data_IF_100555312641
#
_entry.id   IF_100555312641
#
_cell.length_a   1.000
_cell.length_b   1.000
_cell.length_c   1.000
_cell.angle_alpha   90.00
_cell.angle_beta   90.00
_cell.angle_gamma   90.00
#
_symmetry.space_group_name_H-M   'P 1'
#
loop_
_entity.id
_entity.type
_entity.pdbx_description
1 polymer ?
#
# COMPACT_ATOMS: atom_id res chain seq x y z
N UNK A 1 -18.79 -24.12 17.57
CA UNK A 1 -18.96 -23.02 17.03
C UNK A 1 -18.20 -22.08 17.55
N UNK A 2 -17.04 -21.98 16.70
CA UNK A 2 -16.43 -20.33 16.62
C UNK A 2 -17.07 -19.37 16.35
N UNK A 3 -17.53 -18.69 16.93
CA UNK A 3 -18.06 -17.22 16.62
C UNK A 3 -16.83 -16.09 16.18
N UNK A 4 -16.19 -16.92 15.13
CA UNK A 4 -15.07 -15.42 14.89
C UNK A 4 -16.00 -14.26 14.67
N UNK A 5 -16.03 -13.27 15.77
CA UNK A 5 -16.33 -11.91 15.57
C UNK A 5 -15.02 -11.14 15.46
N UNK A 6 -14.48 -11.15 14.97
CA UNK A 6 -13.20 -10.14 15.55
C UNK A 6 -13.29 -9.45 14.72
N UNK A 7 -13.25 -7.75 15.55
CA UNK A 7 -13.49 -6.31 14.98
C UNK A 7 -12.49 -6.50 14.24
N UNK A 8 -11.57 -6.61 13.85
CA UNK A 8 -10.48 -6.66 12.96
C UNK A 8 -11.32 -6.93 11.70
N UNK A 9 -11.80 -8.43 11.66
CA UNK A 9 -12.84 -8.34 10.88
C UNK A 9 -14.43 -8.04 10.67
N UNK A 10 -14.81 -7.38 11.60
CA UNK A 10 -15.73 -6.63 11.90
C UNK A 10 -16.41 -5.70 10.49
N UNK A 11 -15.41 -5.42 9.81
CA UNK A 11 -15.13 -5.18 8.34
C UNK A 11 -16.34 -5.60 7.83
N UNK A 12 -16.78 -7.00 7.94
CA UNK A 12 -17.68 -7.79 6.84
C UNK A 12 -18.57 -8.03 7.83
N UNK A 13 -19.60 -8.09 8.01
CA UNK A 13 -20.52 -8.90 9.01
C UNK A 13 -21.00 -10.32 7.90
N UNK A 14 -20.82 -10.39 7.34
CA UNK A 14 -21.21 -11.33 6.39
C UNK A 14 -19.87 -12.38 6.17
N UNK A 15 -18.98 -12.30 7.21
CA UNK A 15 -17.79 -13.41 7.11
C UNK A 15 -17.75 -14.42 8.33
N UNK A 16 -18.91 -14.16 9.13
CA UNK A 16 -19.26 -14.82 10.13
C UNK A 16 -20.45 -16.16 9.46
N UNK A 17 -20.54 -15.45 8.23
CA UNK A 17 -21.93 -16.75 7.92
C UNK A 17 -21.33 -17.41 7.19
N UNK A 18 -20.22 -17.02 5.99
CA UNK A 18 -18.93 -17.80 5.47
C UNK A 18 -18.24 -19.22 5.89
N UNK A 19 -18.25 -18.65 7.00
CA UNK A 19 -16.81 -19.19 8.07
C UNK A 19 -17.95 -20.71 8.35
N UNK A 20 -19.04 -20.17 8.82
CA UNK A 20 -20.28 -21.35 8.94
C UNK A 20 -20.72 -22.55 7.82
N UNK A 21 -20.96 -22.43 6.55
CA UNK A 21 -20.74 -22.96 5.09
C UNK A 21 -20.30 -22.89 4.31
N UNK A 22 -18.34 -22.26 4.49
CA UNK A 22 -17.79 -22.21 3.23
C UNK A 22 -16.70 -22.94 3.13
N UNK A 23 -16.18 -23.87 1.74
CA UNK A 23 -15.49 -24.62 1.91
C UNK A 23 -13.87 -23.80 2.49
N UNK A 24 -13.07 -24.75 3.46
CA UNK A 24 -12.18 -24.12 4.06
C UNK A 24 -10.97 -23.26 3.24
N UNK A 25 -10.86 -23.63 1.67
CA UNK A 25 -10.07 -22.84 0.42
C UNK A 25 -10.64 -21.63 0.56
N UNK A 26 -12.03 -21.40 0.52
CA UNK A 26 -12.67 -20.03 0.43
C UNK A 26 -12.24 -19.24 1.45
N UNK A 27 -12.36 -19.87 3.34
CA UNK A 27 -12.32 -19.29 4.04
C UNK A 27 -10.74 -18.76 4.42
N UNK A 28 -9.44 -19.68 3.91
CA UNK A 28 -8.33 -19.91 3.94
C UNK A 28 -8.11 -18.47 2.73
N UNK A 29 -8.40 -17.87 1.59
CA UNK A 29 -8.08 -17.01 0.70
C UNK A 29 -8.63 -15.78 1.19
N UNK A 30 -10.02 -15.92 1.86
CA UNK A 30 -10.28 -14.56 2.68
C UNK A 30 -9.11 -13.83 3.84
N UNK A 31 -8.89 -15.00 4.49
CA UNK A 31 -7.48 -14.83 5.38
C UNK A 31 -6.52 -13.96 4.99
N UNK A 32 -6.20 -14.36 3.82
CA UNK A 32 -5.21 -13.83 2.65
C UNK A 32 -5.10 -12.19 2.56
N UNK A 33 -6.31 -11.63 2.63
CA UNK A 33 -6.74 -10.42 2.88
C UNK A 33 -5.96 -9.77 3.47
N UNK A 34 -6.24 -10.40 4.98
CA UNK A 34 -5.54 -9.33 5.89
C UNK A 34 -3.76 -9.49 5.66
N UNK A 35 -3.52 -10.40 4.76
CA UNK A 35 -1.72 -10.58 4.74
C UNK A 35 -1.29 -8.98 4.10
N UNK A 36 -2.01 -9.18 2.68
CA UNK A 36 -2.37 -8.24 1.52
C UNK A 36 -2.53 -6.56 2.24
N UNK A 37 -3.38 -6.25 3.29
CA UNK A 37 -2.83 -5.13 4.04
C UNK A 37 -1.76 -4.76 4.58
N UNK A 38 -0.99 -5.42 5.17
CA UNK A 38 0.46 -5.75 5.79
C UNK A 38 1.13 -4.91 4.77
N UNK A 39 1.48 -5.54 3.63
CA UNK A 39 2.19 -5.68 2.84
C UNK A 39 2.00 -4.40 1.55
N UNK A 40 1.35 -3.72 2.15
CA UNK A 40 0.98 -1.97 1.35
C UNK A 40 2.07 -1.30 1.85
N UNK A 41 1.89 -0.56 1.17
CA UNK A 41 3.31 1.03 1.74
C UNK A 41 4.24 0.93 1.18
N UNK A 42 4.84 0.08 0.24
CA UNK A 42 6.29 -0.31 0.02
C UNK A 42 6.77 0.74 -1.17
N UNK A 43 5.73 1.27 -1.68
CA UNK A 43 5.76 2.42 -2.61
C UNK A 43 6.65 3.63 -1.79
N UNK A 44 6.61 3.49 -0.31
CA UNK A 44 6.60 5.06 0.14
C UNK A 44 8.28 5.42 0.06
N UNK A 45 9.43 4.43 -0.67
CA UNK A 45 11.02 3.94 -0.97
C UNK A 45 10.91 4.84 -2.17
N UNK A 46 10.03 4.45 -3.18
CA UNK A 46 9.77 5.01 -4.69
C UNK A 46 9.59 6.43 -4.69
N UNK A 47 8.32 7.27 -3.87
CA UNK A 47 7.63 8.71 -3.70
C UNK A 47 8.81 9.43 -2.51
N UNK A 48 9.44 8.76 -2.08
CA UNK A 48 10.76 9.24 -1.38
C UNK A 48 11.83 9.44 -2.15
N UNK A 49 12.00 8.73 -3.52
CA UNK A 49 13.46 8.80 -4.65
C UNK A 49 13.92 10.08 -5.43
N UNK A 50 13.00 11.41 -4.95
CA UNK A 50 13.46 12.62 -5.29
C UNK A 50 14.65 13.10 -4.14
N UNK A 51 14.39 12.99 -3.04
CA UNK A 51 15.35 12.86 -1.92
C UNK A 51 16.77 11.91 -1.49
N UNK A 52 16.46 10.83 -2.19
CA UNK A 52 17.16 9.47 -1.80
C UNK A 52 18.76 9.66 -1.99
N UNK A 53 20.15 9.36 -2.04
CA UNK A 53 20.79 9.58 -2.68
C UNK A 53 21.33 8.04 -3.30
N UNK A 54 21.49 7.79 -4.59
CA UNK A 54 21.77 6.89 -5.46
C UNK A 54 20.41 5.92 -5.78
N UNK A 55 19.43 7.03 -5.89
CA UNK A 55 17.48 6.71 -5.74
C UNK A 55 17.27 5.45 -6.72
N UNK A 56 18.40 5.21 -7.98
CA UNK A 56 18.22 4.41 -8.84
C UNK A 56 18.82 2.67 -8.44
N UNK A 57 19.47 2.96 -7.16
CA UNK A 57 19.49 1.87 -6.19
C UNK A 57 18.63 1.46 -5.34
N UNK A 58 19.01 2.62 -4.40
CA UNK A 58 19.06 2.40 -2.90
C UNK A 58 16.74 2.36 -2.97
N UNK A 59 16.43 3.19 -3.73
CA UNK A 59 14.68 3.08 -3.85
C UNK A 59 14.15 1.50 -4.20
N UNK A 60 14.98 1.08 -5.33
CA UNK A 60 14.79 -0.68 -5.81
C UNK A 60 14.84 -0.88 -4.36
N UNK A 61 16.03 -1.32 -3.87
CA UNK A 61 16.25 -2.18 -2.51
C UNK A 61 15.96 -1.71 -1.46
N UNK A 62 14.71 -0.07 -1.05
CA UNK A 62 13.98 -0.48 -0.34
C UNK A 62 12.95 -1.25 -0.35
N UNK A 63 12.55 -1.13 -1.71
CA UNK A 63 10.59 -1.67 -1.76
C UNK A 63 10.96 -2.90 -2.34
N UNK A 64 12.38 -3.56 -2.23
CA UNK A 64 12.45 -5.15 -1.47
C UNK A 64 12.37 -5.58 -0.35
N UNK A 65 13.44 -4.30 0.48
CA UNK A 65 13.74 -5.20 1.58
C UNK A 65 12.53 -4.70 3.09
N UNK A 66 11.71 -3.47 2.41
CA UNK A 66 10.82 -3.50 2.67
C UNK A 66 9.48 -4.47 3.12
N UNK A 67 9.18 -5.06 1.83
CA UNK A 67 8.40 -6.26 1.84
C UNK A 67 9.36 -7.54 2.51
N UNK A 68 10.22 -7.76 2.26
CA UNK A 68 11.14 -9.13 2.44
C UNK A 68 11.20 -8.89 3.81
N UNK A 69 11.94 -7.93 4.87
CA UNK A 69 12.65 -7.97 6.50
C UNK A 69 10.96 -7.77 6.95
N UNK A 70 9.73 -7.44 6.12
CA UNK A 70 8.65 -7.22 6.94
C UNK A 70 7.30 -8.35 6.76
N UNK A 71 8.07 -9.59 6.06
CA UNK A 71 7.53 -10.93 5.52
C UNK A 71 7.90 -11.68 6.91
N UNK A 72 9.73 -11.67 7.10
CA UNK A 72 10.07 -12.72 7.75
C UNK A 72 10.03 -12.30 9.62
N UNK A 73 9.87 -10.77 9.74
CA UNK A 73 9.69 -10.24 10.84
C UNK A 73 8.05 -10.51 11.55
N UNK A 74 7.01 -9.85 10.36
CA UNK A 74 5.52 -10.39 10.82
C UNK A 74 5.41 -11.96 10.57
N UNK A 75 5.75 -12.98 9.75
CA UNK A 75 5.97 -13.89 9.81
C UNK A 75 6.31 -14.91 11.30
N UNK A 76 7.61 -14.81 11.67
CA UNK A 76 8.06 -14.97 13.41
C UNK A 76 6.84 -14.26 14.07
N UNK A 77 6.72 -12.90 14.50
CA UNK A 77 5.48 -12.43 15.14
C UNK A 77 4.40 -13.18 14.94
N UNK A 78 3.98 -13.38 13.78
CA UNK A 78 2.39 -13.92 14.07
C UNK A 78 2.51 -15.56 14.74
N UNK A 79 3.67 -16.00 14.40
CA UNK A 79 3.83 -17.33 14.81
C UNK A 79 3.85 -17.06 16.72
N UNK A 80 4.66 -16.32 17.23
CA UNK A 80 4.86 -16.82 18.35
C UNK A 80 3.37 -16.14 18.94
N UNK A 81 2.90 -14.77 18.38
CA UNK A 81 1.86 -14.58 18.84
C UNK A 81 0.47 -16.20 19.04
N UNK A 82 0.84 -16.55 17.87
CA UNK A 82 -0.39 -17.56 18.26
C UNK A 82 0.04 -18.52 18.89
N UNK A 83 1.15 -19.05 19.35
CA UNK A 83 1.62 -19.99 20.02
C UNK A 83 1.22 -19.36 21.69
N UNK A 84 1.04 -18.11 21.50
CA UNK A 84 1.35 -17.33 23.06
C UNK A 84 -0.23 -17.67 23.11
N UNK A 85 -1.25 -17.78 22.54
CA UNK A 85 -2.38 -17.88 22.56
C UNK A 85 -3.35 -18.63 24.22
N UNK A 86 -4.10 -18.19 24.96
CA UNK A 86 -3.79 -18.89 26.56
C UNK A 86 -4.70 -20.11 25.93
N UNK A 87 -4.16 -21.48 26.45
CA UNK A 87 -5.18 -22.92 26.37
C UNK A 87 -6.86 -22.92 26.19
N UNK A 88 -7.55 -22.93 25.52
CA UNK A 88 -8.95 -22.78 25.79
C UNK A 88 -9.37 -22.26 25.34
N UNK A 89 -8.73 -20.63 25.30
CA UNK A 89 -9.66 -19.18 25.38
C UNK A 89 -9.30 -18.73 23.69
N UNK A 90 -9.41 -19.80 22.52
CA UNK A 90 -8.82 -19.22 21.00
C UNK A 90 -10.14 -18.20 20.89
N UNK A 91 -11.30 -19.33 20.98
CA UNK A 91 -12.80 -17.68 20.87
C UNK A 91 -13.07 -16.64 21.47
N UNK A 92 -12.17 -16.64 22.81
CA UNK A 92 -12.27 -15.04 23.38
C UNK A 92 -11.18 -14.40 22.73
N UNK A 93 -10.28 -15.12 22.80
CA UNK A 93 -8.83 -13.88 21.93
C UNK A 93 -9.65 -13.78 20.56
N UNK A 94 -10.27 -14.57 19.84
CA UNK A 94 -10.60 -14.34 18.16
C UNK A 94 -11.89 -12.96 18.47
N UNK A 95 -12.51 -13.35 19.59
CA UNK A 95 -13.73 -12.33 19.77
C UNK A 95 -13.27 -10.87 20.20
N UNK A 96 -12.09 -11.24 20.93
CA UNK A 96 -11.53 -9.52 21.70
C UNK A 96 -11.56 -8.55 20.59
N UNK A 97 -11.56 -7.08 21.08
CA UNK A 97 -11.68 -5.70 19.77
C UNK A 97 -10.27 -5.73 19.47
N UNK A 98 -9.40 -6.02 20.49
CA UNK A 98 -7.82 -6.32 20.73
C UNK A 98 -7.01 -7.60 20.83
N UNK A 99 -7.14 -8.45 19.91
CA UNK A 99 -6.51 -9.80 20.21
C UNK A 99 -5.22 -9.57 20.76
N UNK A 100 -4.23 -9.17 20.21
CA UNK A 100 -2.88 -8.92 20.81
C UNK A 100 -2.70 -8.33 21.81
N UNK A 101 -3.33 -7.70 22.16
CA UNK A 101 -3.26 -7.24 23.75
C UNK A 101 -3.64 -8.22 24.66
N UNK A 102 -4.88 -8.59 24.20
CA UNK A 102 -5.58 -9.82 25.25
C UNK A 102 -4.42 -11.11 25.49
N UNK A 103 -3.82 -11.22 24.01
CA UNK A 103 -3.04 -12.21 24.57
C UNK A 103 -1.74 -11.94 25.54
N UNK A 104 -1.23 -10.67 25.01
CA UNK A 104 0.05 -9.76 25.81
C UNK A 104 -0.23 -9.99 27.15
N UNK A 105 -1.73 -9.32 27.48
CA UNK A 105 -1.81 -8.99 29.18
C UNK A 105 -2.67 -10.54 29.82
N UNK A 106 -2.80 -11.91 29.07
CA UNK A 106 -2.56 -12.66 29.79
C UNK A 106 -1.51 -13.58 30.23
N UNK A 107 -0.22 -13.18 29.02
CA UNK A 107 0.88 -14.05 29.51
C UNK A 107 2.25 -13.07 30.14
N UNK A 108 1.99 -11.74 30.15
CA UNK A 108 2.96 -10.86 30.63
C UNK A 108 2.30 -9.88 32.03
N UNK A 109 3.31 -9.72 32.76
CA UNK A 109 2.81 -8.88 33.83
C UNK A 109 2.44 -7.37 32.99
N UNK A 110 1.48 -6.65 34.04
CA UNK A 110 0.62 -5.22 33.49
C UNK A 110 1.83 -4.48 32.86
N UNK A 111 3.52 -4.67 33.71
CA UNK A 111 4.38 -3.29 33.28
C UNK A 111 4.47 -3.88 31.79
N UNK A 112 4.90 -5.33 31.43
CA UNK A 112 5.14 -5.90 30.25
C UNK A 112 4.33 -5.47 29.29
N UNK A 113 3.14 -5.56 29.78
CA UNK A 113 2.03 -5.30 28.77
C UNK A 113 1.66 -4.17 28.41
N UNK A 114 1.72 -3.29 29.17
CA UNK A 114 1.55 -1.84 29.22
C UNK A 114 2.62 -1.27 28.28
N UNK A 115 4.05 -1.93 28.82
CA UNK A 115 5.05 -1.32 27.54
C UNK A 115 5.16 -1.77 26.21
N UNK A 116 4.28 -3.00 25.91
CA UNK A 116 4.38 -3.52 24.76
C UNK A 116 2.98 -2.87 23.99
N UNK A 117 2.22 -2.30 24.92
CA UNK A 117 1.09 -1.32 24.04
C UNK A 117 1.27 0.18 23.97
N UNK A 118 2.44 0.20 24.50
CA UNK A 118 3.07 1.99 24.27
C UNK A 118 4.11 1.74 23.10
N UNK A 119 4.57 0.46 22.97
CA UNK A 119 5.47 0.29 21.72
C UNK A 119 4.61 0.11 20.17
N UNK A 120 3.34 -0.75 20.50
CA UNK A 120 2.82 -0.64 19.19
C UNK A 120 1.91 0.78 19.17
N UNK A 121 1.65 1.75 19.94
CA UNK A 121 1.05 2.93 19.53
C UNK A 121 1.94 3.94 19.37
N UNK A 122 3.27 3.96 19.83
CA UNK A 122 4.35 4.36 18.82
C UNK A 122 4.83 3.98 17.20
N UNK A 123 4.98 2.68 16.82
CA UNK A 123 4.72 2.39 15.29
C UNK A 123 3.58 2.31 14.90
N UNK A 124 2.24 2.43 15.30
CA UNK A 124 1.22 3.43 14.85
C UNK A 124 1.44 4.65 14.22
N UNK A 125 2.06 5.21 15.25
CA UNK A 125 2.12 6.49 14.85
C UNK A 125 3.12 7.20 14.17
N UNK A 126 4.49 6.37 13.86
CA UNK A 126 5.23 6.36 13.12
C UNK A 126 5.11 6.11 11.61
N UNK A 127 4.16 4.54 11.58
CA UNK A 127 3.42 4.44 10.41
C UNK A 127 2.54 5.23 9.80
N UNK A 128 2.03 5.84 10.45
CA UNK A 128 0.85 7.11 9.95
C UNK A 128 1.65 8.84 9.26
N UNK A 129 2.95 8.85 9.99
CA UNK A 129 3.83 10.07 9.38
C UNK A 129 4.54 9.25 8.38
N UNK A 130 4.81 8.29 8.17
CA UNK A 130 5.72 7.92 7.01
C UNK A 130 4.83 7.58 5.76
N UNK A 131 3.20 7.18 6.01
CA UNK A 131 1.97 6.91 4.99
C UNK A 131 1.91 8.90 4.32
N UNK A 132 1.80 9.43 5.78
CA UNK A 132 1.45 11.82 5.40
C UNK A 132 2.42 11.75 4.58
N UNK A 133 3.89 11.44 4.81
CA UNK A 133 5.02 11.63 4.23
C UNK A 133 5.10 11.25 2.72
N UNK A 134 4.96 10.29 2.53
CA UNK A 134 4.65 9.52 1.10
C UNK A 134 3.66 9.96 -0.27
N UNK A 135 2.54 10.51 0.75
CA UNK A 135 1.31 11.02 0.08
C UNK A 135 1.10 12.33 0.05
N UNK A 136 1.65 13.11 0.60
CA UNK A 136 2.40 14.48 0.46
C UNK A 136 2.91 14.67 -0.67
N UNK A 137 4.42 13.80 -0.80
CA UNK A 137 4.90 13.48 -1.89
C UNK A 137 4.21 13.19 -3.42
N UNK A 138 3.23 12.22 -3.46
CA UNK A 138 2.96 11.87 -4.62
C UNK A 138 1.95 12.92 -4.84
N UNK A 139 1.01 14.07 -3.75
CA UNK A 139 0.28 14.60 -4.60
C UNK A 139 1.06 16.23 -4.87
N UNK A 140 2.39 16.32 -4.51
CA UNK A 140 2.96 17.43 -4.97
C UNK A 140 3.80 17.29 -6.22
N UNK A 141 4.16 16.25 -6.39
CA UNK A 141 4.86 15.36 -7.68
C UNK A 141 3.15 16.06 -8.81
N UNK A 142 2.32 15.55 -8.56
CA UNK A 142 1.14 15.41 -9.57
C UNK A 142 0.58 16.90 -9.43
N UNK A 143 0.66 17.62 -8.27
CA UNK A 143 0.46 19.07 -8.59
C UNK A 143 1.41 19.92 -9.54
N UNK A 144 2.61 19.54 -9.14
CA UNK A 144 3.53 20.16 -10.00
C UNK A 144 3.70 19.69 -11.43
N UNK A 145 3.32 18.71 -12.09
CA UNK A 145 2.79 18.23 -13.25
C UNK A 145 1.25 19.20 -14.19
N UNK A 146 0.67 19.86 -12.92
CA UNK A 146 -0.70 20.24 -13.30
C UNK A 146 -2.04 19.48 -13.19
N UNK A 147 -1.70 18.00 -12.64
CA UNK A 147 -2.39 17.02 -12.58
C UNK A 147 -3.75 17.17 -12.10
N UNK A 148 -3.55 18.17 -11.05
CA UNK A 148 -4.72 18.31 -9.62
C UNK A 148 -5.45 19.75 -9.54
N UNK A 149 -6.60 19.80 -9.41
CA UNK A 149 -7.43 20.92 -9.11
C UNK A 149 -6.64 21.41 -7.55
N UNK A 150 -6.25 22.79 -7.90
CA UNK A 150 -5.68 24.00 -6.99
C UNK A 150 -4.37 23.96 -6.98
N UNK A 151 -3.55 23.20 -7.75
CA UNK A 151 -1.98 22.55 -8.02
C UNK A 151 -1.20 23.71 -7.86
N UNK A 152 -1.94 25.08 -8.34
CA UNK A 152 -0.71 26.51 -7.79
C UNK A 152 -0.57 26.57 -5.93
N UNK A 153 -1.22 25.74 -5.58
CA UNK A 153 -1.42 26.03 -4.10
C UNK A 153 -0.41 24.95 -3.17
N UNK A 154 -1.02 23.57 -3.76
CA UNK A 154 -0.53 21.96 -3.05
C UNK A 154 1.46 22.00 -4.13
N UNK A 155 1.50 22.54 -4.79
CA UNK A 155 2.95 22.78 -5.39
C UNK A 155 3.85 23.58 -4.93
N UNK A 156 2.96 24.26 -3.65
CA UNK A 156 4.17 25.41 -3.31
C UNK A 156 4.94 24.85 -2.02
N UNK A 157 6.32 24.56 -1.98
CA UNK A 157 6.78 24.72 -1.29
C UNK A 157 7.52 25.54 -0.42
N UNK A 158 7.10 25.08 1.30
CA UNK A 158 7.79 26.34 2.22
C UNK A 158 9.27 26.43 2.08
N UNK A 159 9.28 27.67 1.81
CA UNK A 159 11.67 27.67 2.02
C UNK A 159 11.80 27.84 2.96
N UNK A 160 11.46 27.16 4.40
CA UNK A 160 11.64 27.53 5.74
C UNK A 160 11.82 25.90 5.98
N UNK A 161 10.77 24.80 5.55
CA UNK A 161 11.06 23.68 5.85
C UNK A 161 11.75 22.64 4.82
N UNK A 162 11.42 23.26 3.54
CA UNK A 162 12.02 22.49 2.24
C UNK A 162 10.62 21.75 1.90
N UNK A 163 9.52 21.76 2.38
CA UNK A 163 8.36 20.48 2.53
C UNK A 163 6.90 21.17 1.83
N UNK A 164 6.74 20.49 1.27
CA UNK A 164 4.80 20.90 0.60
C UNK A 164 3.62 20.92 1.87
N UNK A 165 4.01 22.08 2.37
CA UNK A 165 3.35 21.82 3.72
C UNK A 165 1.67 21.81 3.21
N UNK A 166 1.31 22.88 2.01
CA UNK A 166 -0.56 22.73 2.11
C UNK A 166 -0.55 20.92 1.41
N UNK A 167 0.03 20.60 0.98
CA UNK A 167 -0.34 19.17 0.63
C UNK A 167 -0.67 18.67 1.99
N UNK A 168 0.14 18.62 3.10
CA UNK A 168 0.39 17.74 3.92
C UNK A 168 -0.75 18.36 4.78
N UNK A 169 -1.05 19.68 5.04
CA UNK A 169 -2.20 20.09 6.06
C UNK A 169 -3.58 19.56 5.53
N UNK A 170 -3.65 19.64 3.53
CA UNK A 170 -5.14 18.76 3.28
C UNK A 170 -5.08 17.69 3.41
N UNK A 171 -3.77 16.36 2.93
CA UNK A 171 -3.76 15.51 3.78
C UNK A 171 -4.26 15.30 4.88
N UNK A 172 -3.96 15.79 5.74
CA UNK A 172 -3.88 15.35 7.09
C UNK A 172 -5.69 15.77 7.48
N UNK A 173 -6.47 17.24 7.01
CA UNK A 173 -7.68 17.34 7.36
C UNK A 173 -8.22 16.20 6.87
N UNK A 174 -8.00 15.75 5.70
CA UNK A 174 -9.17 14.53 5.06
C UNK A 174 -8.78 13.24 5.96
N UNK A 175 -7.54 13.25 6.22
CA UNK A 175 -7.98 12.18 7.25
C UNK A 175 -8.43 12.27 8.46
N UNK A 176 -8.19 13.36 9.40
CA UNK A 176 -9.12 13.66 10.32
C UNK A 176 -10.58 13.35 10.28
N UNK A 177 -11.08 14.58 8.82
CA UNK A 177 -12.57 14.27 8.73
C UNK A 177 -12.90 12.71 8.48
N UNK A 178 -12.52 12.13 7.97
CA UNK A 178 -12.36 10.07 7.13
C UNK A 178 -12.69 9.55 9.05
N UNK A 179 -11.39 10.28 9.91
CA UNK A 179 -11.51 9.58 11.35
C UNK A 179 -12.60 9.55 12.15
N UNK A 180 -13.12 10.87 12.01
CA UNK A 180 -14.19 11.49 12.78
C UNK A 180 -15.59 10.25 12.35
N UNK A 181 -15.44 9.70 11.51
CA UNK A 181 -16.72 8.58 10.88
C UNK A 181 -16.45 6.94 11.05
N UNK A 182 -16.35 6.41 12.26
CA UNK A 182 -15.98 5.45 12.47
C UNK A 182 -16.55 4.05 11.51
N UNK A 183 -18.09 4.17 11.40
CA UNK A 183 -18.02 3.63 10.23
C UNK A 183 -17.08 3.31 9.07
N UNK A 184 -16.37 4.45 8.74
CA UNK A 184 -15.79 4.34 7.09
C UNK A 184 -14.46 3.69 7.17
N UNK A 185 -13.77 3.69 8.59
CA UNK A 185 -12.71 2.99 8.70
C UNK A 185 -12.20 1.82 7.81
N UNK A 186 -13.63 1.20 8.02
CA UNK A 186 -13.41 -0.22 7.60
C UNK A 186 -13.72 -0.50 6.05
N UNK A 187 -14.45 0.53 5.11
CA UNK A 187 -14.56 0.68 4.01
C UNK A 187 -13.45 1.45 3.36
N UNK A 188 -12.57 2.15 4.13
CA UNK A 188 -11.51 2.87 3.86
C UNK A 188 -10.18 2.23 3.31
N UNK A 189 -10.01 1.36 4.93
CA UNK A 189 -9.02 0.36 4.97
C UNK A 189 -9.48 -0.94 3.28
N UNK A 190 -10.46 -1.58 3.52
CA UNK A 190 -10.41 -2.72 1.78
C UNK A 190 -10.24 -1.53 0.53
N UNK A 191 -10.98 -0.54 0.36
CA UNK A 191 -10.68 0.64 -0.83
C UNK A 191 -9.03 0.69 -1.13
N UNK A 192 -8.87 1.31 0.18
CA UNK A 192 -7.20 1.90 -0.31
C UNK A 192 -6.67 0.63 -0.65
N UNK A 193 -6.60 -0.55 0.26
CA UNK A 193 -5.55 -1.98 -0.20
C UNK A 193 -5.75 -2.06 -1.69
N UNK A 194 -7.27 -2.00 -2.66
CA UNK A 194 -7.29 -2.22 -3.82
C UNK A 194 -6.78 -1.49 -4.42
N UNK A 195 -7.30 0.29 -4.46
CA UNK A 195 -6.69 1.02 -5.49
C UNK A 195 -4.81 1.08 -5.01
N UNK A 196 -4.25 0.43 -3.89
CA UNK A 196 -2.95 0.56 -4.08
C UNK A 196 -2.26 -0.79 -4.88
N UNK A 197 -3.45 -1.73 -4.32
CA UNK A 197 -2.58 -3.03 -5.55
C UNK A 197 -2.85 -3.08 -6.99
N UNK A 198 -4.11 -1.99 -7.57
CA UNK A 198 -4.09 -1.06 -8.59
C UNK A 198 -3.15 -0.37 -9.13
N UNK A 199 -2.55 0.58 -8.26
CA UNK A 199 -1.95 1.21 -9.09
C UNK A 199 -0.29 1.01 -8.60
N UNK A 200 0.32 -0.47 -8.07
CA UNK A 200 1.36 -1.06 -8.23
C UNK A 200 1.33 -1.79 -9.76
N UNK A 201 0.28 -2.45 -9.61
CA UNK A 201 0.32 -3.39 -10.89
C UNK A 201 0.28 -2.44 -12.31
N UNK A 202 -0.27 -1.60 -12.47
CA UNK A 202 -0.10 -0.94 -13.80
C UNK A 202 0.93 -0.66 -13.89
N UNK A 203 2.34 0.21 -13.41
CA UNK A 203 3.68 0.22 -13.99
C UNK A 203 4.09 -0.84 -14.60
N UNK A 204 3.74 -2.08 -13.53
CA UNK A 204 4.18 -3.25 -13.95
C UNK A 204 3.98 -4.34 -15.38
N UNK A 205 2.26 -4.31 -14.96
CA UNK A 205 2.06 -4.35 -16.76
C UNK A 205 2.58 -3.62 -17.44
N UNK A 206 2.46 -2.05 -17.77
CA UNK A 206 3.03 -1.49 -18.70
C UNK A 206 4.59 -1.96 -19.02
N UNK A 207 5.28 -2.47 -17.93
CA UNK A 207 6.30 -2.64 -18.20
C UNK A 207 6.69 -4.28 -19.33
N UNK A 208 5.79 -5.04 -18.55
CA UNK A 208 5.61 -6.25 -19.10
C UNK A 208 5.26 -6.55 -20.30
N UNK A 209 4.18 -5.61 -20.61
CA UNK A 209 3.42 -5.24 -21.89
C UNK A 209 4.99 -4.80 -23.01
N UNK A 210 5.25 -3.73 -22.18
CA UNK A 210 6.73 -3.14 -23.68
C UNK A 210 7.76 -4.39 -23.57
N UNK A 211 7.97 -4.76 -22.88
CA UNK A 211 9.06 -6.02 -23.40
C UNK A 211 8.37 -7.04 -23.90
N UNK A 212 7.48 -7.64 -23.74
CA UNK A 212 6.95 -8.56 -24.86
C UNK A 212 6.61 -8.05 -26.43
N UNK A 213 6.45 -6.61 -26.68
CA UNK A 213 6.26 -5.69 -28.13
C UNK A 213 7.65 -5.72 -28.41
N UNK A 214 8.81 -5.26 -27.82
CA UNK A 214 9.76 -4.40 -28.02
C UNK A 214 11.20 -5.91 -28.03
N UNK A 215 10.70 -7.20 -27.70
CA UNK A 215 11.57 -8.30 -28.43
C UNK A 215 12.99 -8.42 -27.81
N UNK A 216 12.83 -7.79 -26.40
CA UNK A 216 14.17 -7.55 -26.04
C UNK A 216 14.76 -6.06 -25.66
N UNK A 217 14.56 -5.71 -26.75
CA UNK A 217 15.15 -4.18 -27.63
C UNK A 217 15.51 -3.23 -26.20
N UNK A 218 14.11 -3.03 -25.36
CA UNK A 218 13.75 -2.30 -23.96
C UNK A 218 14.03 -3.21 -22.91
N UNK A 219 14.66 -3.82 -23.06
CA UNK A 219 15.65 -4.45 -21.72
C UNK A 219 15.56 -3.72 -20.61
N UNK A 220 15.83 -2.94 -19.50
CA UNK A 220 15.88 -2.25 -19.01
C UNK A 220 17.57 -2.36 -19.01
N UNK A 221 18.02 -1.01 -19.67
CA UNK A 221 19.39 -0.50 -19.52
C UNK A 221 20.61 -2.09 -19.19
N UNK A 222 21.49 -2.21 -19.73
CA UNK A 222 22.33 -2.94 -19.30
C UNK A 222 23.15 -2.81 -18.50
N UNK A 223 23.05 -2.15 -18.01
CA UNK A 223 23.54 -1.37 -16.73
C UNK A 223 22.46 -1.05 -15.51
N UNK A 224 21.13 -1.37 -15.61
CA UNK A 224 20.71 -1.45 -14.44
C UNK A 224 21.13 -2.00 -12.85
N UNK A 225 20.99 -1.42 -11.93
CA UNK A 225 21.64 -2.07 -10.93
C UNK A 225 20.54 -3.56 -10.54
N UNK A 226 19.41 -3.28 -10.76
CA UNK A 226 18.50 -3.92 -10.09
C UNK A 226 17.83 -4.43 -11.63
N UNK A 227 17.63 -6.05 -12.17
CA UNK A 227 17.05 -6.37 -12.63
C UNK A 227 16.58 -8.30 -12.52
N UNK A 228 16.02 -8.49 -12.90
CA UNK A 228 15.46 -9.85 -12.98
C UNK A 228 16.15 -10.31 -14.15
N UNK A 229 16.61 -10.18 -14.55
CA UNK A 229 16.97 -10.85 -16.25
C UNK A 229 15.70 -11.72 -16.94
N UNK A 230 16.27 -13.09 -16.94
CA UNK A 230 15.50 -13.38 -17.53
C UNK A 230 14.01 -14.42 -16.81
N UNK A 231 13.85 -13.97 -16.01
CA UNK A 231 12.96 -14.56 -15.34
C UNK A 231 11.99 -12.97 -14.40
N UNK A 232 12.53 -12.03 -14.93
CA UNK A 232 11.59 -10.86 -15.20
C UNK A 232 10.17 -10.94 -15.71
N UNK A 233 9.91 -11.81 -16.85
CA UNK A 233 8.56 -11.76 -17.65
C UNK A 233 7.64 -12.66 -16.76
N UNK A 234 8.26 -13.98 -15.86
CA UNK A 234 7.75 -14.79 -15.46
C UNK A 234 6.84 -14.21 -13.95
N UNK A 235 8.05 -13.40 -13.50
CA UNK A 235 7.63 -12.37 -11.93
C UNK A 235 6.69 -11.38 -11.76
N UNK A 236 6.32 -10.54 -13.26
CA UNK A 236 5.75 -10.04 -13.50
C UNK A 236 4.05 -10.47 -13.94
N UNK A 237 4.78 -11.26 -14.94
CA UNK A 237 3.48 -12.27 -15.07
C UNK A 237 2.24 -13.17 -13.85
N UNK A 238 3.18 -13.37 -12.64
CA UNK A 238 2.80 -14.07 -11.52
C UNK A 238 2.26 -12.59 -10.37
N UNK A 239 2.96 -11.91 -10.37
CA UNK A 239 2.61 -10.59 -9.93
C UNK A 239 0.94 -9.44 -10.57
N UNK A 240 0.91 -9.32 -11.19
CA UNK A 240 0.03 -9.58 -12.32
C UNK A 240 -1.44 -10.62 -12.00
N UNK A 241 -1.19 -12.21 -12.44
CA UNK A 241 -2.04 -13.00 -11.80
C UNK A 241 -2.33 -12.69 -10.04
N UNK A 242 -1.90 -12.49 -9.22
CA UNK A 242 -2.01 -12.75 -8.08
C UNK A 242 -2.60 -11.17 -8.06
N UNK A 243 -2.76 -9.96 -8.75
CA UNK A 243 -3.31 -8.96 -8.17
C UNK A 243 -4.49 -9.26 -8.36
N UNK A 244 -5.08 -9.90 -9.84
CA UNK A 244 -6.23 -10.22 -10.54
C UNK A 244 -6.67 -11.19 -9.26
N UNK A 245 -6.59 -12.11 -8.94
CA UNK A 245 -6.63 -12.81 -8.03
C UNK A 245 -7.61 -12.53 -7.09
N UNK A 246 -6.81 -11.49 -5.97
CA UNK A 246 -6.76 -10.50 -5.21
C UNK A 246 -8.32 -9.49 -5.33
N UNK A 247 -8.26 -9.06 -6.54
CA UNK A 247 -9.09 -8.38 -6.69
C UNK A 247 -10.34 -9.24 -7.01
N UNK A 248 -10.22 -10.31 -7.48
CA UNK A 248 -11.30 -11.06 -7.22
C UNK A 248 -11.97 -11.39 -6.50
N UNK A 249 -10.93 -11.43 -5.12
CA UNK A 249 -11.57 -11.93 -3.66
C UNK A 249 -12.15 -10.98 -3.18
N UNK A 250 -11.92 -10.02 -3.01
CA UNK A 250 -12.32 -8.47 -2.40
C UNK A 250 -13.54 -7.98 -3.36
N UNK A 251 -13.81 -8.35 -4.51
CA UNK A 251 -15.09 -8.04 -5.38
C UNK A 251 -16.13 -9.10 -4.60
N UNK A 252 -16.09 -10.84 -4.57
CA UNK A 252 -17.03 -11.61 -4.10
C UNK A 252 -17.99 -11.46 -2.79
N UNK A 253 -19.38 -11.80 -2.19
CA UNK A 253 -19.78 -11.34 -1.53
C UNK A 253 -19.02 -11.89 -0.44
N UNK A 254 -19.14 -11.10 0.95
CA UNK A 254 -19.75 -10.28 1.61
C UNK A 254 -19.26 -9.06 1.07
N UNK A 255 -17.85 -8.96 0.43
CA UNK A 255 -17.43 -7.47 -0.21
C UNK A 255 -18.22 -6.41 -1.19
N UNK A 256 -19.66 -6.81 -1.54
CA UNK A 256 -19.95 -5.95 -2.22
C UNK A 256 -20.19 -4.66 -2.48
N UNK A 257 -19.93 -3.86 -1.23
CA UNK A 257 -20.02 -2.38 -1.09
C UNK A 257 -18.38 -2.10 -1.44
N UNK A 258 -17.42 -2.94 -1.16
CA UNK A 258 -16.41 -2.26 -1.88
C UNK A 258 -16.30 -2.29 -3.44
N UNK A 259 -17.07 -3.31 -4.10
CA UNK A 259 -17.04 -3.25 -5.26
C UNK A 259 -17.28 -2.20 -5.69
N UNK A 260 -19.12 -1.68 -5.27
CA UNK A 260 -19.82 -0.69 -5.96
C UNK A 260 -18.89 0.81 -5.43
N UNK A 261 -18.06 0.83 -4.73
CA UNK A 261 -17.41 1.98 -4.45
C UNK A 261 -16.14 2.22 -4.90
N UNK A 262 -16.31 1.06 -5.47
CA UNK A 262 -14.87 1.18 -6.53
C UNK A 262 -15.27 1.55 -7.73
N UNK A 263 -16.02 0.96 -8.41
CA UNK A 263 -16.94 1.53 -9.17
C UNK A 263 -17.20 2.90 -9.46
N UNK A 264 -17.61 3.53 -8.21
CA UNK A 264 -18.01 5.15 -7.76
C UNK A 264 -17.04 5.81 -7.61
N UNK A 265 -15.79 5.44 -7.18
CA UNK A 265 -14.48 6.06 -7.12
C UNK A 265 -13.62 5.83 -8.65
N UNK A 266 -13.86 5.02 -9.35
CA UNK A 266 -13.24 5.26 -11.15
C UNK A 266 -13.60 5.87 -11.75
N UNK A 267 -15.71 6.11 -11.53
CA UNK A 267 -15.98 6.85 -12.47
C UNK A 267 -16.15 8.28 -12.23
N UNK A 268 -15.78 8.58 -10.46
CA UNK A 268 -15.66 9.82 -10.35
C UNK A 268 -13.93 10.68 -10.52
N UNK A 269 -13.22 9.36 -11.30
CA UNK A 269 -11.59 10.06 -11.34
C UNK A 269 -11.71 9.86 -13.00
N UNK A 270 -12.52 8.81 -13.86
CA UNK A 270 -12.56 9.13 -15.22
C UNK A 270 -13.33 10.37 -15.48
N UNK A 271 -14.20 10.79 -14.63
CA UNK A 271 -15.10 12.08 -15.18
C UNK A 271 -13.80 13.02 -14.75
N UNK A 272 -13.47 13.34 -13.48
CA UNK A 272 -12.39 14.25 -13.19
C UNK A 272 -11.20 14.60 -14.39
N UNK A 273 -10.94 13.33 -14.77
CA UNK A 273 -9.58 12.80 -16.60
C UNK A 273 -10.38 13.56 -17.31
N UNK A 274 -11.87 13.06 -17.62
CA UNK A 274 -12.01 13.58 -19.02
C UNK A 274 -12.57 15.16 -18.94
N UNK A 275 -12.91 15.94 -17.71
CA UNK A 275 -13.23 17.31 -17.73
C UNK A 275 -12.24 18.16 -17.49
N UNK A 276 -11.03 17.89 -16.87
CA UNK A 276 -9.97 18.89 -16.19
C UNK A 276 -8.34 18.15 -16.79
N UNK A 277 -8.27 17.01 -15.72
CA UNK A 277 -7.01 16.66 -16.01
C UNK A 277 -6.31 16.61 -17.65
N UNK A 278 -7.06 16.09 -18.57
CA UNK A 278 -6.84 15.11 -19.60
C UNK A 278 -6.53 17.31 -20.60
N UNK A 279 -6.97 18.30 -19.99
CA UNK A 279 -6.92 19.20 -21.11
C UNK A 279 -5.42 20.02 -20.12
N UNK A 280 -5.33 19.86 -18.86
CA UNK A 280 -4.17 20.58 -18.02
C UNK A 280 -2.84 19.76 -17.37
N UNK A 281 -3.02 18.44 -17.52
CA UNK A 281 -1.97 17.84 -17.40
C UNK A 281 -0.95 17.57 -18.42
N UNK A 282 0.41 18.18 -18.36
CA UNK A 282 1.36 17.82 -18.70
C UNK A 282 2.65 16.93 -19.09
N UNK A 283 2.13 15.81 -18.10
CA UNK A 283 3.26 14.61 -18.00
C UNK A 283 4.36 15.35 -17.05
N UNK A 284 5.59 14.47 -17.36
CA UNK A 284 6.82 15.22 -16.99
C UNK A 284 7.53 16.29 -18.01
N UNK A 285 7.99 16.96 -18.09
CA UNK A 285 8.51 17.75 -19.05
C UNK A 285 10.03 17.23 -19.65
N UNK A 286 9.54 17.76 -21.22
CA UNK A 286 10.69 17.10 -21.85
C UNK A 286 12.56 17.84 -21.17
N UNK A 287 12.70 18.61 -20.57
CA UNK A 287 13.77 18.89 -19.61
C UNK A 287 13.63 18.18 -18.57
N UNK A 288 12.94 17.41 -18.08
CA UNK A 288 12.83 16.31 -16.75
C UNK A 288 13.77 14.76 -18.15
N UNK A 289 13.03 14.76 -18.94
CA UNK A 289 13.27 13.58 -19.85
C UNK A 289 14.85 14.28 -20.17
N UNK A 290 15.19 15.28 -20.54
CA UNK A 290 16.90 15.41 -21.01
C UNK A 290 17.66 15.10 -19.59
N UNK A 291 17.12 15.89 -18.60
CA UNK A 291 18.06 15.60 -17.65
C UNK A 291 18.16 14.14 -17.44
N UNK A 292 16.78 13.29 -16.74
CA UNK A 292 17.14 11.56 -16.97
C UNK A 292 17.94 10.70 -18.11
N UNK A 293 17.93 11.32 -19.45
CA UNK A 293 19.29 10.46 -21.00
C UNK A 293 20.45 11.40 -20.41
N UNK A 294 20.50 12.71 -19.95
CA UNK A 294 21.94 12.97 -19.60
C UNK A 294 22.20 12.38 -18.11
N UNK A 295 21.66 12.06 -17.12
CA UNK A 295 22.18 11.09 -16.05
C UNK A 295 22.54 9.29 -16.75
N UNK A 296 21.88 9.04 -17.34
CA UNK A 296 21.68 8.04 -18.03
C UNK A 296 23.05 7.78 -18.41
N UNK A 297 23.19 8.60 -19.71
CA UNK A 297 24.74 8.60 -20.19
C UNK A 297 25.97 9.10 -19.17
N UNK A 298 25.67 9.76 -18.29
CA UNK A 298 26.76 9.59 -17.05
C UNK A 298 27.12 8.30 -16.55
N UNK A 299 25.87 7.76 -16.14
CA UNK A 299 25.80 5.89 -15.67
C UNK A 299 26.73 5.20 -16.39
N UNK A 300 26.64 5.44 -17.97
CA UNK A 300 26.92 4.36 -18.96
C UNK A 300 28.53 4.65 -19.25
N UNK A 301 29.20 5.94 -18.76
CA UNK A 301 30.17 6.30 -18.73
C UNK A 301 31.41 5.87 -17.23
N UNK A 302 30.35 6.02 -16.18
CA UNK A 302 31.23 5.73 -14.66
C UNK A 302 31.82 4.37 -15.05
N UNK A 303 33.14 4.60 -14.92
CA UNK A 303 33.58 2.56 -14.75
C UNK A 303 32.98 2.18 -13.96
#
# INVERSE_FOLDING_TARGET
DVKIASPLFGLVPGLAGLYKAGPFVLVFLLGLLQAQWTYTGFDASANTAEETVAAHLNSAWGIFLSVAVSAIVGYVLLMILTWCIPPGKLAETANDAYPVLYIVDHNLNGFFANLIAVIIGVAMWLCGCSGLTSMARTWYAFARDDGMPGAALVKRVNPRFGTPVWSILITSTFVVLICLYAAAYSVVTSISTITLYLAYIIPVYLNWRNRRRQKGEFTTHKNAPWSLGRYGNLVNGLAIGWTLLILVIFSIPPNELVLWTMFLVAGVMALYWALHAKGHFRGPTREDEQALQASLKLMETSP
#
